data_IF_579072450483
#
_entry.id   IF_579072450483
#
_cell.length_a   1.000
_cell.length_b   1.000
_cell.length_c   1.000
_cell.angle_alpha   90.00
_cell.angle_beta   90.00
_cell.angle_gamma   90.00
#
_symmetry.space_group_name_H-M   'P 1'
#
loop_
_entity.id
_entity.type
_entity.pdbx_description
1 polymer ?
#
# COMPACT_ATOMS: atom_id res chain seq x y z
N UNK A 1 13.64 13.04 -15.44
CA UNK A 1 12.20 12.67 -13.97
C UNK A 1 11.67 11.41 -14.24
N UNK A 2 11.51 10.94 -15.85
CA UNK A 2 10.56 9.43 -16.38
C UNK A 2 11.47 7.86 -15.64
N UNK A 3 13.05 8.18 -15.30
CA UNK A 3 12.89 6.86 -14.53
C UNK A 3 12.56 6.40 -13.35
N UNK A 4 12.57 7.15 -12.32
CA UNK A 4 11.66 6.96 -11.11
C UNK A 4 10.61 6.71 -11.01
N UNK A 5 9.68 6.83 -12.09
CA UNK A 5 7.75 6.73 -12.04
C UNK A 5 8.04 5.25 -12.88
N UNK A 6 8.88 4.84 -13.85
CA UNK A 6 9.06 3.75 -14.61
C UNK A 6 9.65 2.58 -13.66
N UNK A 7 10.57 2.81 -12.61
CA UNK A 7 11.00 1.76 -11.55
C UNK A 7 9.45 1.53 -10.63
N UNK A 8 9.02 2.36 -10.71
CA UNK A 8 7.77 2.41 -9.67
C UNK A 8 6.80 1.12 -10.49
N UNK A 9 6.39 1.53 -11.17
CA UNK A 9 5.69 0.95 -12.58
C UNK A 9 6.03 -0.56 -12.13
N UNK A 10 7.36 -0.74 -12.47
CA UNK A 10 8.15 -1.91 -13.04
C UNK A 10 8.27 -3.01 -11.29
N UNK A 11 8.10 -1.68 -10.41
CA UNK A 11 7.66 -3.17 -8.82
C UNK A 11 6.66 -3.29 -9.10
N UNK A 12 5.04 -2.38 -9.53
CA UNK A 12 4.24 -3.16 -9.02
C UNK A 12 3.70 -4.06 -10.36
N UNK A 13 4.50 -3.95 -11.21
CA UNK A 13 4.54 -5.24 -12.50
C UNK A 13 5.31 -6.60 -11.67
N UNK A 14 6.16 -6.56 -10.60
CA UNK A 14 7.02 -7.47 -9.98
C UNK A 14 8.15 -7.32 -11.12
N UNK A 15 8.84 -6.76 -11.57
CA UNK A 15 9.61 -7.19 -13.01
C UNK A 15 11.41 -6.29 -11.94
N UNK A 16 11.00 -5.56 -11.04
CA UNK A 16 12.26 -4.51 -10.36
C UNK A 16 11.80 -5.05 -9.14
N UNK A 17 12.81 -4.87 -7.98
CA UNK A 17 13.02 -4.35 -6.75
C UNK A 17 13.30 -3.28 -5.58
N UNK A 18 12.93 -3.20 -4.56
CA UNK A 18 13.19 -2.29 -3.98
C UNK A 18 15.03 -1.62 -3.94
N UNK A 19 15.82 -2.63 -4.19
CA UNK A 19 17.15 -2.28 -4.45
C UNK A 19 17.41 -1.64 -5.60
N UNK A 20 16.50 -1.38 -6.14
CA UNK A 20 16.44 -0.52 -7.31
C UNK A 20 16.26 0.86 -7.35
N UNK A 21 15.49 1.47 -6.66
CA UNK A 21 15.62 3.04 -5.68
C UNK A 21 16.58 3.47 -5.28
N UNK A 22 17.04 4.65 -5.31
CA UNK A 22 18.17 5.52 -4.70
C UNK A 22 17.90 5.31 -3.34
N UNK A 23 18.50 5.44 -2.02
CA UNK A 23 18.47 5.08 -0.86
C UNK A 23 18.15 6.92 -0.32
N UNK A 24 17.71 7.31 -0.89
CA UNK A 24 17.05 9.18 -0.24
C UNK A 24 16.39 9.28 0.44
N UNK A 25 16.47 9.41 1.79
CA UNK A 25 15.37 10.33 2.83
C UNK A 25 14.26 11.20 2.26
N UNK A 26 14.46 11.99 1.04
CA UNK A 26 13.76 12.44 0.36
C UNK A 26 12.81 11.93 -0.38
N UNK A 27 13.10 10.82 -0.90
CA UNK A 27 11.96 9.63 -2.09
C UNK A 27 10.99 9.28 -0.79
N UNK A 28 11.63 8.71 0.62
CA UNK A 28 10.17 7.96 1.61
C UNK A 28 9.53 9.42 2.07
N UNK A 29 9.74 10.57 2.24
CA UNK A 29 8.63 11.18 2.60
C UNK A 29 8.36 11.41 1.33
N UNK A 30 8.53 12.13 0.31
CA UNK A 30 7.54 12.22 -0.89
C UNK A 30 6.81 11.46 -1.34
N UNK A 31 7.41 9.90 -1.41
CA UNK A 31 6.42 8.68 -1.74
C UNK A 31 5.42 8.49 -0.71
N UNK A 32 5.35 8.73 0.68
CA UNK A 32 5.06 8.63 1.98
C UNK A 32 3.61 9.99 2.23
N UNK A 33 4.07 11.07 1.75
CA UNK A 33 3.01 12.03 1.42
C UNK A 33 1.73 12.07 0.10
N UNK A 34 2.52 11.15 -1.18
CA UNK A 34 1.57 10.70 -1.96
C UNK A 34 0.82 9.41 -1.37
N UNK A 35 0.98 8.74 -1.08
CA UNK A 35 0.81 7.53 -0.07
C UNK A 35 -0.10 8.47 0.57
N UNK A 36 -0.18 9.03 1.94
CA UNK A 36 -0.74 9.37 2.49
C UNK A 36 -2.12 10.34 1.60
N UNK A 37 -1.80 11.32 0.92
CA UNK A 37 -2.93 11.91 -0.10
C UNK A 37 -3.94 11.34 -0.82
N UNK A 38 -3.11 10.08 -1.50
CA UNK A 38 -4.40 9.14 -2.19
C UNK A 38 -4.93 7.95 -1.28
N UNK A 39 -4.14 6.91 -0.42
CA UNK A 39 -4.78 6.87 0.49
C UNK A 39 -5.99 7.15 1.12
N UNK A 40 -5.92 8.49 2.41
CA UNK A 40 -6.86 9.28 2.28
C UNK A 40 -8.08 9.74 1.56
N UNK A 41 -7.57 10.06 0.22
CA UNK A 41 -9.00 9.98 -0.43
C UNK A 41 -9.62 8.84 -1.20
N UNK A 42 -8.97 7.85 -1.09
CA UNK A 42 -9.53 6.21 -1.29
C UNK A 42 -10.35 6.15 -0.43
N UNK A 43 -9.91 5.79 0.84
CA UNK A 43 -10.94 5.72 2.25
C UNK A 43 -11.59 6.87 2.90
N UNK A 44 -11.67 7.70 2.63
CA UNK A 44 -12.48 8.88 2.96
C UNK A 44 -14.20 8.55 3.22
N UNK A 45 -14.35 7.83 1.91
CA UNK A 45 -16.02 7.90 1.48
C UNK A 45 -16.32 6.69 2.72
N UNK A 46 -15.52 5.74 3.52
CA UNK A 46 -16.01 4.56 4.52
C UNK A 46 -15.67 5.30 5.54
N UNK A 47 -14.80 6.10 5.79
CA UNK A 47 -15.34 6.92 7.34
C UNK A 47 -16.02 7.68 7.62
N UNK A 48 -16.40 8.62 6.26
CA UNK A 48 -17.55 9.66 6.07
C UNK A 48 -17.04 10.67 6.85
N UNK A 49 -15.83 11.35 7.09
CA UNK A 49 -15.08 12.51 7.81
C UNK A 49 -13.43 12.14 7.06
N UNK A 50 -13.27 13.49 6.62
CA UNK A 50 -12.16 13.72 5.97
C UNK A 50 -10.37 13.51 7.40
N UNK A 51 -11.33 13.77 8.13
CA UNK A 51 -10.27 13.58 9.45
C UNK A 51 -10.04 12.58 10.12
N UNK A 52 -10.74 11.98 10.12
CA UNK A 52 -10.44 10.33 10.64
C UNK A 52 -10.14 9.82 9.72
N UNK A 53 -10.60 9.49 8.15
CA UNK A 53 -9.73 9.28 7.31
C UNK A 53 -8.33 9.32 7.09
N UNK A 54 -8.20 10.68 7.02
CA UNK A 54 -6.30 11.35 7.44
C UNK A 54 -5.63 10.49 8.72
N UNK A 55 -6.28 10.64 9.93
CA UNK A 55 -5.90 9.85 11.21
C UNK A 55 -5.84 8.70 10.93
N UNK A 56 -6.62 7.93 10.35
CA UNK A 56 -6.44 6.28 9.99
C UNK A 56 -5.57 6.15 8.56
N UNK A 57 -5.48 6.60 8.06
CA UNK A 57 -4.54 6.44 6.76
C UNK A 57 -2.60 6.78 7.36
N UNK A 58 -2.90 7.72 8.66
CA UNK A 58 -1.79 8.39 9.24
C UNK A 58 -1.29 7.07 9.95
N UNK A 59 -1.62 6.79 11.13
CA UNK A 59 -1.83 5.08 11.54
C UNK A 59 -1.80 4.53 10.61
N UNK A 60 -2.09 3.69 9.36
CA UNK A 60 -1.62 2.78 8.89
C UNK A 60 -0.08 2.92 8.61
N UNK A 61 0.18 4.47 7.57
CA UNK A 61 2.24 4.84 7.14
C UNK A 61 3.08 4.03 8.70
N UNK A 62 1.85 4.87 9.82
CA UNK A 62 3.16 4.84 10.87
C UNK A 62 3.04 3.22 11.20
N UNK A 63 2.71 2.30 11.34
CA UNK A 63 2.30 1.03 11.72
C UNK A 63 3.28 0.46 10.47
N UNK A 64 3.26 0.77 9.23
CA UNK A 64 3.47 0.41 8.26
C UNK A 64 5.58 0.26 8.39
N UNK A 65 5.74 1.56 9.08
CA UNK A 65 7.18 1.81 8.78
C UNK A 65 7.59 1.19 10.41
N UNK A 66 7.25 1.06 11.26
CA UNK A 66 7.09 0.38 12.80
C UNK A 66 7.59 -1.74 12.16
N UNK A 67 6.43 -1.61 11.64
CA UNK A 67 6.51 -3.17 11.59
C UNK A 67 7.86 -3.57 10.31
N UNK A 68 7.97 -2.61 9.52
CA UNK A 68 8.69 -2.56 8.59
C UNK A 68 10.09 -2.54 8.86
N UNK A 69 10.31 -1.58 9.85
CA UNK A 69 12.05 -1.23 10.19
C UNK A 69 12.04 -2.69 12.08
N UNK A 70 11.14 -2.99 12.44
CA UNK A 70 11.26 -4.09 13.71
C UNK A 70 11.69 -5.60 12.42
N UNK A 71 10.92 -5.80 10.92
CA UNK A 71 11.63 -6.76 10.51
C UNK A 71 12.63 -6.89 10.20
N UNK A 72 12.58 -5.62 9.25
CA UNK A 72 14.14 -5.54 8.53
C UNK A 72 15.70 -5.30 10.11
N UNK A 73 15.21 -5.34 11.49
CA UNK A 73 16.13 -5.11 12.36
C UNK A 73 16.54 -6.64 12.58
N UNK A 74 15.31 -7.42 12.98
CA UNK A 74 15.25 -8.88 13.13
C UNK A 74 15.98 -9.49 12.13
N UNK A 75 16.21 -9.29 10.27
CA UNK A 75 16.54 -10.20 9.86
C UNK A 75 18.22 -9.42 9.65
N UNK A 76 18.63 -8.50 10.29
CA UNK A 76 19.94 -7.48 9.90
C UNK A 76 20.01 -6.90 8.42
N UNK A 77 18.88 -6.30 7.83
CA UNK A 77 18.55 -6.03 7.12
C UNK A 77 18.31 -4.42 7.29
N UNK A 78 18.48 -3.61 8.23
CA UNK A 78 18.19 -2.49 8.37
C UNK A 78 18.90 -1.25 7.26
N UNK A 79 19.84 -1.31 6.20
CA UNK A 79 20.19 -0.64 5.24
C UNK A 79 19.13 -0.58 4.69
N UNK A 80 18.37 -1.45 3.69
CA UNK A 80 17.21 -1.27 2.92
C UNK A 80 15.81 -0.75 3.48
N UNK A 81 16.04 -0.28 4.54
CA UNK A 81 14.87 0.58 5.16
C UNK A 81 14.35 1.51 3.97
N UNK A 82 15.53 2.65 3.41
CA UNK A 82 14.66 3.77 3.24
C UNK A 82 14.19 3.66 1.59
N UNK A 83 14.90 1.92 1.14
CA UNK A 83 14.37 1.71 -0.62
C UNK A 83 13.26 0.67 0.07
N UNK A 84 13.36 -0.19 0.92
CA UNK A 84 11.78 -0.67 1.03
C UNK A 84 10.99 0.29 1.78
N UNK A 85 10.93 1.21 2.33
CA UNK A 85 9.78 2.09 2.77
C UNK A 85 9.36 3.10 1.50
N UNK A 86 10.21 2.91 0.64
CA UNK A 86 9.88 4.28 -0.65
C UNK A 86 9.41 3.08 -1.41
N UNK A 87 9.65 2.26 -1.81
CA UNK A 87 9.14 1.26 -2.70
C UNK A 87 7.49 0.76 -2.41
N UNK A 88 7.19 0.72 -0.62
CA UNK A 88 5.83 0.10 -0.23
C UNK A 88 5.42 1.55 -0.45
N UNK A 89 5.72 2.82 -0.39
CA UNK A 89 4.64 4.09 -0.28
C UNK A 89 4.66 4.59 -1.61
N UNK A 90 5.47 4.10 -2.82
CA UNK A 90 5.25 4.39 -3.93
C UNK A 90 4.54 3.71 -4.72
N UNK A 91 4.49 2.44 -5.02
CA UNK A 91 3.19 1.22 -5.30
C UNK A 91 2.14 1.37 -5.02
N UNK A 92 2.01 1.77 -3.31
CA UNK A 92 0.87 2.34 -2.56
C UNK A 92 -0.39 3.30 -3.29
N UNK A 93 0.81 3.89 -3.32
CA UNK A 93 0.14 6.04 -4.26
C UNK A 93 0.19 5.31 -5.40
N UNK A 94 0.88 4.19 -6.16
CA UNK A 94 0.40 4.06 -7.24
C UNK A 94 -1.03 3.60 -7.74
N UNK A 95 -1.40 2.07 -6.88
CA UNK A 95 -2.65 1.37 -6.49
C UNK A 95 -3.62 2.28 -5.66
N UNK A 96 -3.59 2.95 -5.24
CA UNK A 96 -4.42 3.78 -4.59
C UNK A 96 -4.73 5.11 -5.67
N UNK A 97 -4.17 5.32 -6.66
CA UNK A 97 -4.67 6.26 -7.86
C UNK A 97 -5.41 5.41 -8.58
N UNK A 98 -5.08 4.34 -8.98
CA UNK A 98 -5.57 3.26 -10.26
C UNK A 98 -7.29 3.02 -9.16
N UNK A 99 -6.96 2.69 -7.57
CA UNK A 99 -8.59 2.67 -6.94
C UNK A 99 -9.57 3.79 -6.86
N UNK A 100 -8.89 5.09 -7.01
CA UNK A 100 -9.41 6.53 -6.63
C UNK A 100 -10.87 6.28 -7.95
N UNK A 101 -10.42 6.23 -9.48
CA UNK A 101 -12.03 5.77 -10.15
C UNK A 101 -12.84 5.59 -10.06
N UNK A 102 -12.37 4.28 -9.42
CA UNK A 102 -13.44 3.18 -9.26
C UNK A 102 -14.05 3.47 -8.12
N UNK A 103 -13.53 4.28 -7.37
CA UNK A 103 -14.64 4.51 -6.27
C UNK A 103 -15.60 5.89 -6.51
N UNK A 104 -15.51 6.28 -7.13
CA UNK A 104 -15.49 7.78 -7.90
C UNK A 104 -17.04 7.27 -9.24
N UNK A 105 -16.81 5.86 -9.74
CA UNK A 105 -16.98 5.38 -10.49
C UNK A 105 -18.80 4.39 -9.71
N UNK A 106 -17.98 3.68 -8.77
CA UNK A 106 -18.95 3.01 -7.98
C UNK A 106 -19.80 3.45 -7.08
N UNK A 107 -19.65 4.68 -6.30
CA UNK A 107 -20.82 5.47 -5.83
C UNK A 107 -21.55 6.06 -6.78
N UNK A 108 -21.51 6.38 -8.08
CA UNK A 108 -22.34 6.75 -8.54
C UNK A 108 -23.30 5.98 -9.71
N UNK A 109 -22.66 4.30 -9.44
CA UNK A 109 -23.65 3.59 -10.06
C UNK A 109 -24.31 2.71 -9.06
N UNK A 110 -25.81 2.84 -8.78
CA UNK A 110 -26.66 2.36 -7.87
C UNK A 110 -26.46 0.71 -7.93
N UNK A 111 -26.30 0.05 -6.72
CA UNK A 111 -25.70 -0.94 -6.48
C UNK A 111 -26.23 -2.23 -6.81
N UNK A 112 -27.47 -2.06 -8.06
CA UNK A 112 -28.59 -3.16 -8.91
C UNK A 112 -28.39 -3.02 -10.38
N UNK A 113 -27.27 -3.62 -10.52
CA UNK A 113 -26.67 -4.48 -12.34
C UNK A 113 -25.35 -4.94 -11.89
N UNK A 114 -25.07 -5.82 -12.95
CA UNK A 114 -23.95 -6.52 -13.48
C UNK A 114 -22.58 -5.48 -13.41
N UNK A 115 -22.70 -4.41 -13.98
CA UNK A 115 -21.40 -3.12 -13.82
C UNK A 115 -20.97 -3.02 -12.24
N UNK A 116 -22.14 -3.48 -11.12
CA UNK A 116 -21.58 -3.05 -9.71
C UNK A 116 -20.91 -4.24 -9.33
N UNK A 117 -21.06 -5.60 -9.99
CA UNK A 117 -20.24 -6.71 -10.00
C UNK A 117 -19.11 -6.71 -9.91
N UNK A 118 -18.94 -6.49 -11.51
CA UNK A 118 -17.57 -5.94 -12.36
C UNK A 118 -16.88 -5.15 -11.29
N UNK A 119 -17.58 -3.86 -10.88
CA UNK A 119 -16.45 -2.92 -10.16
C UNK A 119 -15.90 -3.60 -9.08
N UNK A 120 -16.73 -4.56 -8.05
CA UNK A 120 -16.42 -5.70 -6.80
C UNK A 120 -15.55 -6.40 -7.17
N UNK A 121 -15.40 -7.20 -8.39
CA UNK A 121 -14.48 -8.10 -8.78
C UNK A 121 -13.10 -7.06 -9.29
N UNK A 122 -13.07 -6.35 -9.69
CA UNK A 122 -11.96 -5.33 -9.97
C UNK A 122 -10.98 -4.94 -8.70
N UNK A 123 -11.94 -4.88 -7.51
CA UNK A 123 -11.79 -3.77 -6.28
C UNK A 123 -10.78 -5.03 -5.98
N UNK A 124 -11.71 -6.15 -5.52
CA UNK A 124 -11.30 -7.43 -5.09
C UNK A 124 -9.45 -7.76 -5.65
N UNK A 125 -9.91 -8.03 -7.40
CA UNK A 125 -8.80 -8.35 -7.98
C UNK A 125 -7.59 -6.99 -7.75
N UNK A 126 -7.68 -5.99 -7.51
CA UNK A 126 -6.90 -4.56 -7.00
C UNK A 126 -6.14 -4.92 -5.64
N UNK A 127 -6.69 -5.51 -4.69
CA UNK A 127 -6.33 -5.82 -3.21
C UNK A 127 -5.54 -7.06 -3.31
N UNK A 128 -6.01 -7.96 -4.13
CA UNK A 128 -5.39 -9.44 -4.50
C UNK A 128 -3.94 -8.90 -4.62
N UNK A 129 -4.07 -8.11 -5.52
CA UNK A 129 -2.73 -7.63 -6.45
C UNK A 129 -1.68 -6.64 -5.58
N UNK A 130 -2.23 -5.60 -5.04
CA UNK A 130 -1.65 -5.10 -3.70
C UNK A 130 -0.56 -6.21 -3.13
N UNK A 131 -1.35 -7.00 -2.15
CA UNK A 131 -0.86 -8.01 -1.31
C UNK A 131 0.16 -8.64 -1.59
N UNK A 132 0.17 -9.07 -3.42
CA UNK A 132 1.45 -9.40 -4.08
C UNK A 132 2.40 -8.94 -4.52
N UNK A 133 2.04 -7.37 -4.79
CA UNK A 133 3.08 -6.62 -4.32
C UNK A 133 3.90 -6.14 -3.32
N UNK A 134 3.26 -6.05 -2.24
CA UNK A 134 3.95 -5.98 -0.81
C UNK A 134 4.67 -7.53 -0.48
N UNK A 135 4.40 -8.28 -0.70
CA UNK A 135 4.56 -9.38 -0.66
C UNK A 135 6.27 -9.55 -1.54
N UNK A 136 6.18 -9.51 -2.44
CA UNK A 136 7.29 -9.38 -3.71
C UNK A 136 8.57 -8.27 -3.12
N UNK A 137 7.83 -7.20 -2.80
CA UNK A 137 8.92 -6.09 -1.94
C UNK A 137 9.84 -6.68 -0.71
N UNK A 138 8.71 -7.25 0.10
CA UNK A 138 9.34 -7.85 1.55
C UNK A 138 9.99 -8.62 1.10
N UNK A 139 9.66 -9.47 0.15
CA UNK A 139 10.68 -10.90 -0.09
C UNK A 139 12.26 -10.28 -0.66
N UNK A 140 12.12 -9.15 -1.60
CA UNK A 140 13.03 -9.09 -2.13
C UNK A 140 14.24 -8.44 -1.21
N UNK A 141 13.22 -7.05 -0.27
CA UNK A 141 14.09 -6.40 0.95
C UNK A 141 14.61 -7.55 1.85
N UNK A 142 13.85 -8.84 2.28
CA UNK A 142 14.36 -9.60 3.72
C UNK A 142 15.23 -11.03 2.69
N UNK A 143 15.27 -11.06 1.72
CA UNK A 143 15.74 -11.99 0.88
C UNK A 143 15.46 -13.47 1.38
N UNK A 144 14.17 -13.79 1.03
CA UNK A 144 13.28 -14.68 1.29
C UNK A 144 12.49 -15.47 0.10
N UNK A 145 12.26 -16.79 0.18
CA UNK A 145 11.07 -17.23 -0.15
C UNK A 145 9.81 -16.75 -0.59
N UNK A 146 9.43 -16.41 -1.53
CA UNK A 146 7.91 -15.89 -1.87
C UNK A 146 6.73 -16.43 -1.12
N UNK A 147 6.52 -17.59 -0.77
CA UNK A 147 6.08 -17.97 0.58
C UNK A 147 6.01 -17.08 1.80
N UNK A 148 7.16 -17.12 2.06
CA UNK A 148 7.63 -15.93 3.63
C UNK A 148 7.23 -14.77 3.02
N UNK A 149 7.02 -14.20 2.07
CA UNK A 149 6.66 -12.73 1.47
C UNK A 149 5.21 -12.68 1.68
N UNK A 150 4.84 -14.01 1.11
CA UNK A 150 3.35 -13.55 1.30
C UNK A 150 2.40 -13.82 2.83
N UNK A 151 3.10 -14.74 3.36
CA UNK A 151 2.88 -14.89 5.42
C UNK A 151 2.98 -13.40 5.63
N UNK A 152 4.24 -13.07 5.58
CA UNK A 152 4.29 -11.17 6.41
C UNK A 152 3.47 -10.67 5.85
N UNK A 153 3.28 -10.38 4.40
CA UNK A 153 2.22 -9.37 4.05
C UNK A 153 0.53 -9.54 4.44
N UNK A 154 0.17 -11.02 4.14
CA UNK A 154 -1.18 -11.20 4.93
C UNK A 154 -0.96 -10.69 6.55
N UNK A 155 -0.05 -11.34 7.02
CA UNK A 155 -0.32 -10.58 8.36
C UNK A 155 0.04 -9.66 8.67
N UNK A 156 1.13 -8.62 7.65
CA UNK A 156 0.51 -7.65 7.87
C UNK A 156 -0.22 -6.59 7.95
N UNK A 157 -1.01 -7.05 6.32
CA UNK A 157 -2.62 -6.84 6.55
C UNK A 157 -3.95 -7.13 7.24
N UNK A 158 -3.49 -7.90 7.76
CA UNK A 158 -4.43 -8.09 9.08
C UNK A 158 -4.13 -7.30 10.27
N UNK A 159 -3.03 -7.14 10.81
CA UNK A 159 -2.94 -6.47 11.97
C UNK A 159 -3.13 -5.09 12.11
N UNK A 160 -2.84 -4.69 10.99
CA UNK A 160 -3.07 -3.03 10.55
C UNK A 160 -4.68 -3.15 10.29
N UNK A 161 -5.35 -3.76 9.54
CA UNK A 161 -6.70 -3.93 9.47
C UNK A 161 -7.27 -3.85 10.58
N UNK A 162 -7.07 -4.70 11.49
CA UNK A 162 -7.93 -4.92 13.02
C UNK A 162 -7.41 -3.95 13.94
N UNK A 163 -6.12 -3.30 14.11
CA UNK A 163 -5.59 -2.27 14.74
C UNK A 163 -6.62 -0.62 14.16
N UNK A 164 -6.87 -0.42 12.64
CA UNK A 164 -7.29 0.35 12.30
C UNK A 164 -8.95 0.50 12.69
N UNK A 165 -9.58 -1.05 12.80
CA UNK A 165 -10.43 -0.61 13.02
C UNK A 165 -11.16 -0.86 14.56
N UNK A 166 -10.24 -1.37 15.48
CA UNK A 166 -9.94 -0.74 17.10
C UNK A 166 -10.43 0.46 17.01
N UNK A 167 -9.78 1.13 16.91
CA UNK A 167 -9.48 2.16 16.75
C UNK A 167 -10.47 3.53 15.80
N UNK A 168 -10.64 2.93 14.85
CA UNK A 168 -11.78 4.05 14.00
C UNK A 168 -13.14 3.14 13.55
N UNK A 169 -14.27 3.77 13.54
CA UNK A 169 -15.67 2.70 13.45
C UNK A 169 -15.48 3.08 11.89
N UNK A 170 -15.73 2.20 11.39
CA UNK A 170 -16.16 2.26 9.94
C UNK A 170 -17.75 2.76 10.05
N UNK A 171 -18.09 3.38 8.81
CA UNK A 171 -19.20 4.62 9.06
C UNK A 171 -20.43 3.59 8.02
#
# INVERSE_FOLDING_TARGET
>A
MGRLLNVFVDICLLRAGPQDLPGSVFLVVLTALLSLLTGTLVIVGTFGSLDTALAAQLLDILLLLGLLRLVLQLTGKSARFLQTAAALFGSGALINLVTMPLQLLGSGVTSQGDAGELSGLFYLFLIIWALVIVAHIVRQALEVRMASGILISLAYFLIVNYVVQSLFTVV
#
